data_IF_315616556681
#
_entry.id   IF_315616556681
#
_cell.length_a   1.000
_cell.length_b   1.000
_cell.length_c   1.000
_cell.angle_alpha   90.00
_cell.angle_beta   90.00
_cell.angle_gamma   90.00
#
_symmetry.space_group_name_H-M   'P 1'
#
loop_
_entity.id
_entity.type
_entity.pdbx_description
1 polymer ?
#
# COMPACT_ATOMS: atom_id res chain seq x y z
N UNK A 1 -2.57 1.98 -7.84
CA UNK A 1 -2.42 2.52 -7.91
C UNK A 1 -2.05 3.44 -6.75
N UNK A 2 -0.92 3.82 -5.80
CA UNK A 2 -0.65 4.76 -4.61
C UNK A 2 -0.97 6.25 -5.27
N UNK A 3 -1.80 6.45 -4.33
CA UNK A 3 -2.46 7.93 -4.24
C UNK A 3 -1.31 8.68 -3.63
N UNK A 4 -1.45 8.37 -2.38
CA UNK A 4 -0.87 8.97 -1.28
C UNK A 4 -0.28 8.55 -0.70
N UNK A 5 1.02 8.28 0.38
CA UNK A 5 2.10 7.78 1.66
C UNK A 5 1.73 9.11 2.50
N UNK A 6 0.87 8.90 3.28
CA UNK A 6 1.36 9.68 4.62
C UNK A 6 1.29 9.46 5.86
N UNK A 7 1.98 10.29 7.01
CA UNK A 7 1.72 9.74 8.38
C UNK A 7 0.89 8.89 9.01
N UNK A 8 -0.04 8.55 8.62
CA UNK A 8 -1.16 8.00 9.07
C UNK A 8 -1.74 6.70 8.47
N UNK A 9 -0.82 6.56 7.67
CA UNK A 9 -1.77 5.22 5.96
C UNK A 9 -1.10 5.84 4.75
N UNK A 10 -1.62 4.71 3.82
CA UNK A 10 -1.65 4.67 2.70
C UNK A 10 -2.81 4.84 1.85
N UNK A 11 -2.83 5.78 1.20
CA UNK A 11 -4.01 5.78 -0.40
C UNK A 11 -3.60 4.78 -1.48
N UNK A 12 -4.65 3.92 -1.40
CA UNK A 12 -4.58 2.93 -2.63
C UNK A 12 -5.70 3.14 -4.08
N UNK A 13 -5.66 3.46 -4.92
CA UNK A 13 -6.71 2.86 -5.27
C UNK A 13 -6.57 1.94 -6.74
N UNK A 14 -7.71 0.86 -6.26
CA UNK A 14 -7.93 -0.70 -7.18
C UNK A 14 -9.23 -0.16 -7.54
N UNK A 15 -9.09 -0.72 -9.12
CA UNK A 15 -10.54 -0.91 -9.64
C UNK A 15 -11.55 0.54 -9.76
N UNK A 16 -10.84 1.86 -9.65
CA UNK A 16 -12.01 3.07 -9.39
C UNK A 16 -12.27 2.94 -7.84
N UNK A 17 -11.95 2.22 -7.09
CA UNK A 17 -12.61 2.58 -5.58
C UNK A 17 -10.99 2.85 -5.29
N UNK A 18 -10.93 3.83 -4.23
CA UNK A 18 -10.00 4.11 -3.07
C UNK A 18 -10.24 3.41 -1.35
N UNK A 19 -9.13 2.94 -1.07
CA UNK A 19 -8.71 2.41 -0.01
C UNK A 19 -7.71 3.10 0.80
N UNK A 20 -7.73 3.41 2.58
CA UNK A 20 -6.96 3.43 3.19
C UNK A 20 -6.66 2.53 4.02
N UNK A 21 -5.02 2.05 3.52
CA UNK A 21 -4.44 1.38 4.67
C UNK A 21 -3.77 1.94 5.73
N UNK A 22 -4.40 1.96 6.86
CA UNK A 22 -3.62 2.67 8.26
C UNK A 22 -2.41 1.54 8.36
N UNK A 23 -1.59 2.88 9.40
CA UNK A 23 -0.56 1.99 9.84
C UNK A 23 -0.60 0.65 11.47
N UNK A 24 -2.22 1.38 11.58
CA UNK A 24 -2.30 0.22 13.09
C UNK A 24 -2.62 -1.25 12.51
N UNK A 25 -2.85 -1.65 11.28
CA UNK A 25 -3.51 -2.54 10.37
C UNK A 25 -2.56 -2.90 10.12
N UNK A 26 -1.82 -2.37 9.24
CA UNK A 26 -0.62 -2.61 8.47
C UNK A 26 0.40 -1.90 8.67
N UNK A 27 1.46 -2.47 9.73
CA UNK A 27 2.68 -1.96 10.18
C UNK A 27 3.82 -2.29 9.26
N UNK A 28 4.04 -2.85 7.96
CA UNK A 28 5.18 -2.95 7.64
C UNK A 28 5.10 -1.78 6.81
N UNK A 29 4.64 -1.03 6.77
CA UNK A 29 4.17 0.69 5.72
C UNK A 29 5.27 0.98 6.55
N UNK A 30 5.26 1.53 7.70
CA UNK A 30 6.11 2.41 8.84
C UNK A 30 7.35 2.33 8.21
N UNK A 31 7.93 1.63 7.90
CA UNK A 31 9.35 1.63 7.77
C UNK A 31 10.15 1.37 6.09
N UNK A 32 8.79 1.37 5.63
CA UNK A 32 9.26 0.57 3.97
C UNK A 32 9.76 2.09 3.42
N UNK A 33 10.64 1.50 2.41
CA UNK A 33 11.32 2.44 1.46
C UNK A 33 10.03 3.13 0.46
N UNK A 34 9.88 3.90 0.45
CA UNK A 34 8.97 4.47 -1.11
C UNK A 34 8.72 3.48 -2.10
N UNK A 35 10.00 3.38 -2.50
CA UNK A 35 10.05 2.34 -4.16
C UNK A 35 9.59 1.19 -2.89
N UNK A 36 9.74 0.32 -2.05
CA UNK A 36 8.87 -0.87 -2.21
C UNK A 36 7.51 -0.58 -1.87
N UNK A 37 6.94 0.26 -1.51
CA UNK A 37 5.48 0.81 -1.39
C UNK A 37 4.69 0.88 -3.00
N UNK A 38 5.40 2.00 -3.14
CA UNK A 38 5.10 2.19 -5.04
C UNK A 38 5.21 0.69 -5.80
N UNK A 39 6.06 -0.39 -5.61
CA UNK A 39 6.32 -1.74 -6.27
C UNK A 39 5.11 -2.30 -5.64
N UNK A 40 3.94 -2.42 -5.79
CA UNK A 40 2.32 -3.02 -5.90
C UNK A 40 2.05 -3.34 -7.02
N UNK A 41 1.51 -4.62 -7.12
CA UNK A 41 0.91 -5.61 -8.02
C UNK A 41 -0.05 -6.07 -7.08
N UNK A 42 -1.24 -6.04 -8.44
CA UNK A 42 -2.58 -6.73 -8.37
C UNK A 42 -2.36 -8.00 -8.81
N UNK A 43 -2.52 -9.01 -8.09
CA UNK A 43 -2.45 -10.43 -8.57
C UNK A 43 -4.28 -10.70 -8.25
N UNK A 44 -5.27 -11.20 -8.91
CA UNK A 44 -5.92 -11.55 -8.99
C UNK A 44 -7.03 -10.37 -8.21
N UNK A 45 -7.44 -10.52 -7.46
CA UNK A 45 -8.31 -9.42 -6.16
C UNK A 45 -7.35 -9.16 -4.99
N UNK A 46 -6.13 -9.52 -4.71
CA UNK A 46 -5.39 -9.24 -3.86
C UNK A 46 -4.30 -8.31 -3.97
N UNK A 47 -3.59 -7.23 -3.45
CA UNK A 47 -2.58 -6.39 -3.82
C UNK A 47 -1.71 -7.21 -2.94
N UNK A 48 -0.16 -7.18 -3.65
CA UNK A 48 0.80 -7.77 -3.41
C UNK A 48 1.92 -6.88 -3.60
N UNK A 49 2.96 -6.92 -2.49
CA UNK A 49 3.60 -6.22 -2.24
C UNK A 49 5.40 -7.39 -2.09
N UNK A 50 6.11 -7.47 -2.94
CA UNK A 50 6.90 -8.29 -3.03
C UNK A 50 8.13 -8.28 -1.80
N UNK A 51 8.21 -7.01 -1.74
CA UNK A 51 9.12 -6.61 -0.79
C UNK A 51 9.04 -5.71 0.77
N UNK A 52 7.57 -6.45 1.04
CA UNK A 52 6.39 -6.16 2.30
C UNK A 52 6.30 -7.55 2.93
N UNK A 53 7.00 -7.66 3.75
CA UNK A 53 6.50 -9.02 5.01
C UNK A 53 5.68 -8.70 5.86
#
# INVERSE_FOLDING_TARGET
>A
EILNVGSRGIWILVRNQEFFMDYQNFPWFREAKLSDILDVSLCKDHLHWENLA
#
